data_IF_955724815330
#
_entry.id   IF_955724815330
#
_cell.length_a   1.000
_cell.length_b   1.000
_cell.length_c   1.000
_cell.angle_alpha   90.00
_cell.angle_beta   90.00
_cell.angle_gamma   90.00
#
_symmetry.space_group_name_H-M   'P 1'
#
loop_
_entity.id
_entity.type
_entity.pdbx_description
1 polymer ?
#
# COMPACT_ATOMS: atom_id res chain seq x y z
N UNK A 1 -55.66 -28.36 28.88
CA UNK A 1 -56.17 -27.51 27.55
C UNK A 1 -55.21 -26.34 28.28
N UNK A 2 -54.20 -26.42 27.24
CA UNK A 2 -53.16 -25.25 27.41
C UNK A 2 -52.46 -24.59 28.09
N UNK A 3 -51.36 -24.50 28.41
CA UNK A 3 -49.87 -24.02 28.20
C UNK A 3 -49.14 -24.64 28.41
N UNK A 4 -48.25 -25.11 27.43
CA UNK A 4 -46.72 -25.35 27.28
C UNK A 4 -46.13 -24.35 26.29
N UNK A 5 -45.40 -23.46 26.62
CA UNK A 5 -44.56 -22.70 25.47
C UNK A 5 -43.91 -21.08 26.35
N UNK A 6 -43.42 -21.15 27.40
CA UNK A 6 -42.63 -19.63 27.66
C UNK A 6 -41.31 -20.21 28.92
N UNK A 7 -40.05 -20.68 28.62
CA UNK A 7 -39.00 -20.76 28.65
C UNK A 7 -38.14 -21.54 27.99
N UNK A 8 -37.25 -20.55 27.40
CA UNK A 8 -36.15 -20.47 26.26
C UNK A 8 -36.02 -19.43 25.63
N UNK A 9 -35.84 -18.52 26.59
CA UNK A 9 -35.19 -17.15 26.34
C UNK A 9 -34.53 -16.92 27.10
N UNK A 10 -33.09 -17.33 27.89
CA UNK A 10 -31.95 -16.51 28.22
C UNK A 10 -30.71 -17.41 28.95
N UNK A 11 -30.31 -17.50 27.52
CA UNK A 11 -28.81 -17.72 27.68
C UNK A 11 -27.91 -16.82 26.39
N UNK A 12 -28.22 -15.51 26.11
CA UNK A 12 -27.08 -15.35 25.54
C UNK A 12 -26.04 -14.91 26.44
N UNK A 13 -24.71 -16.40 26.33
CA UNK A 13 -23.49 -16.20 26.28
C UNK A 13 -23.16 -14.37 26.25
N UNK A 14 -22.44 -13.79 27.36
CA UNK A 14 -21.10 -12.90 26.69
C UNK A 14 -20.94 -13.44 25.83
N UNK A 15 -20.46 -13.12 24.64
CA UNK A 15 -19.60 -13.11 23.34
C UNK A 15 -18.55 -12.96 24.07
N UNK A 16 -17.43 -13.15 24.21
CA UNK A 16 -16.11 -12.56 24.46
C UNK A 16 -15.63 -11.28 23.25
N UNK A 17 -14.80 -10.30 23.83
CA UNK A 17 -14.62 -9.07 22.59
C UNK A 17 -14.19 -9.41 21.95
N UNK A 18 -13.28 -10.07 21.83
CA UNK A 18 -12.26 -11.21 21.03
C UNK A 18 -13.36 -11.95 19.73
N UNK A 19 -14.70 -11.97 19.81
CA UNK A 19 -15.65 -12.63 18.89
C UNK A 19 -16.15 -11.47 18.46
N UNK A 20 -16.33 -9.99 19.34
CA UNK A 20 -17.12 -9.36 19.08
C UNK A 20 -16.16 -8.34 17.96
N UNK A 21 -14.80 -8.91 18.27
CA UNK A 21 -13.72 -7.58 17.59
C UNK A 21 -13.27 -8.34 16.08
N UNK A 22 -13.86 -9.61 16.26
CA UNK A 22 -13.88 -10.63 15.08
C UNK A 22 -14.69 -10.62 14.38
N UNK A 23 -15.76 -10.42 15.09
CA UNK A 23 -17.36 -9.72 14.16
C UNK A 23 -17.28 -8.24 13.44
N UNK A 24 -16.48 -7.42 14.00
CA UNK A 24 -16.26 -6.37 13.59
C UNK A 24 -15.11 -5.91 12.53
N UNK A 25 -14.36 -7.04 12.45
CA UNK A 25 -13.33 -6.80 11.60
C UNK A 25 -14.20 -7.59 10.22
N UNK A 26 -14.80 -8.01 10.47
CA UNK A 26 -15.83 -9.06 9.08
C UNK A 26 -16.42 -7.71 8.11
N UNK A 27 -17.36 -6.88 9.37
CA UNK A 27 -18.12 -6.06 8.59
C UNK A 27 -17.43 -5.30 8.22
N UNK A 28 -16.33 -4.74 8.48
CA UNK A 28 -15.31 -3.86 7.88
C UNK A 28 -14.22 -4.12 6.24
N UNK A 29 -14.78 -5.43 6.14
CA UNK A 29 -13.81 -5.82 4.72
C UNK A 29 -14.76 -5.59 3.53
N UNK A 30 -14.89 -4.57 3.28
CA UNK A 30 -15.70 -3.94 1.74
C UNK A 30 -14.38 -4.39 0.88
N UNK A 31 -14.73 -5.82 0.46
CA UNK A 31 -13.72 -6.28 -1.18
C UNK A 31 -14.04 -5.23 -2.16
N UNK A 32 -13.49 -3.88 -1.58
CA UNK A 32 -13.17 -3.15 -2.75
C UNK A 32 -12.44 -3.69 -4.23
N UNK A 33 -13.39 -3.66 -5.28
CA UNK A 33 -12.41 -4.09 -6.19
C UNK A 33 -12.27 -2.67 -7.44
N UNK A 34 -11.29 -2.56 -7.79
CA UNK A 34 -10.78 -1.43 -8.86
C UNK A 34 -10.30 -2.35 -10.42
N UNK A 35 -11.30 -1.62 -11.41
CA UNK A 35 -11.20 -1.95 -13.09
C UNK A 35 -10.95 -1.29 -13.56
N UNK A 36 -9.92 -1.06 -14.66
CA UNK A 36 -9.50 -0.47 -15.41
C UNK A 36 -10.31 -1.01 -17.10
N UNK A 37 -10.61 0.18 -17.75
CA UNK A 37 -11.19 0.08 -18.61
C UNK A 37 -10.46 0.64 -19.91
N UNK A 38 -9.75 0.34 -20.74
CA UNK A 38 -8.75 1.07 -21.71
C UNK A 38 -9.47 2.21 -22.79
N UNK A 39 -9.20 3.11 -22.82
CA UNK A 39 -9.84 4.45 -23.93
C UNK A 39 -10.87 3.53 -25.39
N UNK A 40 -10.00 3.22 -25.99
CA UNK A 40 -10.43 2.29 -26.89
C UNK A 40 -12.35 1.28 -26.93
N UNK A 41 -12.36 0.82 -25.37
CA UNK A 41 -13.84 -0.14 -24.59
C UNK A 41 -14.64 1.27 -23.56
N UNK A 42 -13.87 2.21 -23.53
CA UNK A 42 -14.55 3.51 -22.96
C UNK A 42 -15.76 4.32 -24.04
N UNK A 43 -16.92 4.32 -23.96
CA UNK A 43 -17.31 5.45 -24.17
C UNK A 43 -17.64 6.48 -24.76
N UNK A 44 -16.72 7.15 -23.33
CA UNK A 44 -15.82 8.39 -23.19
C UNK A 44 -14.85 8.19 -24.24
N UNK A 45 -14.26 7.79 -24.76
CA UNK A 45 -13.23 7.58 -25.17
C UNK A 45 -12.01 8.30 -24.63
N UNK A 46 -11.80 7.97 -23.00
CA UNK A 46 -10.95 7.87 -22.12
C UNK A 46 -10.96 6.68 -21.16
N UNK A 47 -9.72 6.26 -20.63
CA UNK A 47 -9.55 5.09 -19.98
C UNK A 47 -10.33 5.77 -18.33
N UNK A 48 -11.37 4.85 -18.43
CA UNK A 48 -12.19 4.89 -16.87
C UNK A 48 -11.83 3.98 -15.82
N UNK A 49 -11.35 4.38 -14.89
CA UNK A 49 -11.29 3.22 -13.37
C UNK A 49 -12.48 3.48 -12.58
N UNK A 50 -13.22 2.26 -12.54
CA UNK A 50 -14.26 1.95 -11.60
C UNK A 50 -13.81 1.60 -10.27
N UNK A 51 -14.23 1.50 -9.13
CA UNK A 51 -14.27 1.32 -8.05
C UNK A 51 -15.70 0.69 -7.80
N UNK A 52 -15.42 -0.99 -7.57
CA UNK A 52 -16.76 -1.67 -7.23
C UNK A 52 -16.66 -2.06 -5.52
N UNK A 53 -17.69 -1.42 -4.73
CA UNK A 53 -17.77 -1.74 -3.39
C UNK A 53 -18.95 -2.39 -2.98
N UNK A 54 -19.20 -3.71 -3.19
CA UNK A 54 -20.40 -4.36 -3.06
C UNK A 54 -21.31 -4.45 -4.38
N UNK A 55 -22.25 -3.74 -3.56
CA UNK A 55 -23.41 -3.61 -5.33
C UNK A 55 -23.53 -2.44 -5.57
N UNK A 56 -22.53 -1.26 -5.12
CA UNK A 56 -22.25 0.04 -5.86
C UNK A 56 -21.32 0.19 -6.48
N UNK A 57 -20.80 1.18 -7.77
CA UNK A 57 -20.07 0.77 -8.90
C UNK A 57 -19.97 2.30 -8.84
N UNK A 58 -18.52 3.22 -9.15
CA UNK A 58 -18.52 4.57 -8.67
C UNK A 58 -16.99 4.77 -9.47
N UNK A 59 -16.72 6.09 -10.43
CA UNK A 59 -15.95 6.24 -10.84
C UNK A 59 -14.94 6.51 -9.94
N UNK A 60 -13.78 6.15 -9.70
CA UNK A 60 -12.21 6.45 -8.95
C UNK A 60 -12.20 7.62 -9.12
N UNK A 61 -11.87 8.88 -8.26
CA UNK A 61 -11.71 9.91 -8.26
C UNK A 61 -10.11 10.32 -8.75
N UNK A 62 -9.79 11.76 -9.35
CA UNK A 62 -8.07 11.51 -9.88
C UNK A 62 -7.62 11.99 -8.86
N UNK A 63 -8.00 12.75 -7.70
CA UNK A 63 -7.48 12.94 -6.37
C UNK A 63 -5.99 14.10 -7.04
N UNK A 64 -6.70 15.15 -7.65
CA UNK A 64 -5.92 15.36 -8.06
C UNK A 64 -5.24 16.95 -7.01
N UNK A 65 -5.95 17.49 -6.04
CA UNK A 65 -6.31 17.96 -4.32
C UNK A 65 -4.78 16.95 -3.91
N UNK A 66 -4.23 15.80 -4.10
CA UNK A 66 -3.18 15.17 -3.60
C UNK A 66 -1.64 15.40 -4.17
N UNK A 67 -1.83 15.20 -5.70
CA UNK A 67 -0.99 15.55 -6.69
C UNK A 67 -1.48 15.37 -8.38
N UNK A 68 -0.75 16.38 -8.89
CA UNK A 68 -1.11 16.58 -10.12
C UNK A 68 -0.21 16.14 -10.90
N UNK A 69 -0.49 14.92 -11.22
CA UNK A 69 0.69 14.44 -12.31
C UNK A 69 0.04 14.31 -13.86
N UNK A 70 -1.12 14.14 -14.04
CA UNK A 70 -1.72 13.60 -14.86
C UNK A 70 -3.32 13.95 -15.01
N UNK A 71 -3.70 15.65 -15.23
CA UNK A 71 -5.14 16.12 -15.32
C UNK A 71 -6.13 15.64 -16.18
N UNK A 72 -5.82 14.79 -17.41
CA UNK A 72 -7.00 14.63 -18.22
C UNK A 72 -6.83 13.43 -18.06
N UNK A 73 -6.37 12.29 -17.40
CA UNK A 73 -7.13 10.90 -17.06
C UNK A 73 -6.12 9.75 -16.25
N UNK A 74 -6.53 8.56 -16.10
CA UNK A 74 -5.39 7.62 -16.05
C UNK A 74 -5.05 7.20 -17.08
N UNK A 75 -3.89 6.17 -17.02
CA UNK A 75 -3.51 5.28 -18.05
C UNK A 75 -2.47 3.83 -17.24
N UNK A 76 -1.99 3.14 -17.83
CA UNK A 76 -1.27 2.23 -17.45
C UNK A 76 -0.50 1.28 -18.31
N UNK A 77 0.62 0.45 -17.98
CA UNK A 77 1.54 -0.21 -19.16
C UNK A 77 2.74 0.72 -19.01
N UNK A 78 3.29 1.72 -18.49
CA UNK A 78 4.35 2.25 -18.85
C UNK A 78 4.48 3.26 -17.55
N UNK A 79 5.83 4.07 -17.17
CA UNK A 79 6.32 4.45 -16.43
C UNK A 79 5.90 5.84 -16.30
N UNK A 80 4.83 6.61 -16.82
CA UNK A 80 4.59 7.45 -17.33
C UNK A 80 3.63 8.61 -16.07
N UNK A 81 2.81 9.75 -16.31
CA UNK A 81 2.29 10.37 -15.45
C UNK A 81 1.00 10.43 -14.91
N UNK A 82 0.50 9.34 -16.03
CA UNK A 82 -1.15 9.11 -16.29
C UNK A 82 -0.84 7.23 -15.15
N UNK A 83 -0.21 6.66 -15.31
CA UNK A 83 0.23 5.46 -14.15
C UNK A 83 0.44 5.97 -13.02
N UNK A 84 1.44 7.47 -12.49
CA UNK A 84 1.76 8.15 -11.76
C UNK A 84 0.41 8.48 -10.94
N UNK A 85 -0.61 8.90 -11.63
CA UNK A 85 -1.95 9.43 -11.28
C UNK A 85 -3.14 8.38 -11.07
N UNK A 86 -2.68 7.15 -11.54
CA UNK A 86 -3.77 6.32 -10.95
C UNK A 86 -3.14 5.95 -9.59
N UNK A 87 -1.66 5.54 -9.78
CA UNK A 87 -1.23 5.10 -8.43
C UNK A 87 -1.72 6.16 -7.03
N UNK A 88 -1.33 7.10 -7.64
CA UNK A 88 -2.02 8.52 -6.06
C UNK A 88 -3.23 8.16 -5.82
N UNK A 89 -4.62 7.75 -6.72
CA UNK A 89 -6.01 7.63 -6.92
C UNK A 89 -6.06 6.15 -6.13
N UNK A 90 -5.42 5.30 -6.45
CA UNK A 90 -5.78 4.07 -6.21
C UNK A 90 -5.00 3.25 -4.36
N UNK A 91 -3.64 4.30 -4.07
CA UNK A 91 -3.27 4.17 -2.84
C UNK A 91 -4.22 4.80 -1.61
N UNK A 92 -4.74 5.76 -2.86
CA UNK A 92 -5.49 6.87 -1.58
C UNK A 92 -7.09 6.26 -1.12
N UNK A 93 -7.67 5.72 -2.14
CA UNK A 93 -8.84 5.13 -2.07
C UNK A 93 -8.83 3.68 -1.14
N UNK A 94 -8.19 3.39 -1.54
CA UNK A 94 -7.73 1.91 -0.85
C UNK A 94 -7.07 1.62 0.75
N UNK A 95 -6.29 2.55 0.95
CA UNK A 95 -5.51 2.77 2.12
C UNK A 95 -6.25 3.45 2.83
N UNK A 96 -6.90 4.42 2.63
CA UNK A 96 -7.75 5.59 3.15
C UNK A 96 -6.66 6.77 3.95
N UNK A 97 -5.63 6.87 3.66
CA UNK A 97 -4.33 7.67 4.13
C UNK A 97 -3.87 8.25 3.03
N UNK A 98 -4.08 9.38 2.52
CA UNK A 98 -3.39 10.42 1.54
C UNK A 98 -1.86 10.65 1.68
N UNK A 99 -0.84 10.53 3.06
CA UNK A 99 0.08 10.52 3.27
C UNK A 99 0.78 9.38 2.96
N UNK A 100 0.34 8.23 3.06
CA UNK A 100 1.12 7.23 2.50
C UNK A 100 0.46 6.92 1.25
N UNK A 101 -0.39 7.15 0.35
CA UNK A 101 -0.51 7.18 -0.35
C UNK A 101 0.67 8.21 -1.42
N UNK A 102 0.78 9.42 -1.01
CA UNK A 102 1.93 10.87 -1.55
C UNK A 102 3.32 9.56 -1.51
N UNK A 103 3.30 9.07 -0.52
CA UNK A 103 5.10 8.87 -0.01
C UNK A 103 5.29 7.42 -0.84
N UNK A 104 4.48 6.73 -1.14
CA UNK A 104 4.08 5.00 -1.99
C UNK A 104 4.14 5.33 -3.59
N UNK A 105 3.56 6.07 -3.99
CA UNK A 105 2.22 6.17 -5.01
C UNK A 105 4.03 5.93 -6.09
N UNK A 106 5.12 6.14 -6.15
CA UNK A 106 6.38 6.06 -7.45
C UNK A 106 6.67 4.41 -7.23
N UNK A 107 6.66 4.03 -6.04
CA UNK A 107 6.96 2.68 -5.89
C UNK A 107 5.87 1.51 -6.33
N UNK A 108 4.59 1.95 -5.81
CA UNK A 108 3.46 1.29 -6.51
C UNK A 108 3.33 1.53 -7.97
N UNK A 109 3.70 2.74 -8.15
CA UNK A 109 3.31 2.96 -9.66
C UNK A 109 4.35 1.91 -10.48
N UNK A 110 5.66 1.69 -10.17
CA UNK A 110 6.67 1.03 -11.05
C UNK A 110 6.42 -1.05 -10.92
N UNK A 111 6.26 -0.89 -9.48
CA UNK A 111 6.40 -1.93 -9.17
C UNK A 111 4.76 -2.81 -9.26
N UNK A 112 3.73 -2.17 -9.78
CA UNK A 112 2.15 -2.73 -10.00
C UNK A 112 1.80 -2.04 -11.62
N UNK A 113 1.45 -0.59 -11.56
CA UNK A 113 0.51 0.33 -12.74
C UNK A 113 1.48 -0.23 -14.12
N UNK A 114 2.72 0.24 -14.09
CA UNK A 114 3.26 0.13 -15.51
C UNK A 114 3.93 -1.17 -16.17
N UNK A 115 3.59 -2.28 -14.73
CA UNK A 115 3.39 -4.01 -15.03
C UNK A 115 2.47 -4.50 -16.10
N UNK A 116 1.14 -3.09 -16.07
CA UNK A 116 -0.18 -4.08 -16.33
C UNK A 116 0.41 -3.80 -18.17
N UNK A 117 -0.74 -5.01 -18.89
CA UNK A 117 -0.44 -4.58 -19.83
C UNK A 117 -1.49 -3.40 -20.53
N UNK A 118 -0.22 -2.51 -21.48
CA UNK A 118 -1.01 -1.58 -21.89
C UNK A 118 -2.31 -0.94 -22.95
N UNK A 119 -3.25 -0.54 -22.55
CA UNK A 119 -4.65 -0.13 -23.58
C UNK A 119 -5.11 -1.97 -23.08
N UNK A 120 -5.23 -2.87 -22.45
CA UNK A 120 -5.41 -3.15 -22.04
C UNK A 120 -6.33 -3.75 -20.45
N UNK A 121 -7.30 -4.20 -20.14
CA UNK A 121 -8.93 -4.42 -19.02
C UNK A 121 -7.46 -4.60 -18.00
N UNK A 122 -7.43 -4.58 -16.67
CA UNK A 122 -7.47 -4.97 -15.63
C UNK A 122 -8.22 -5.25 -14.06
N UNK A 123 -7.79 -5.37 -13.29
CA UNK A 123 -8.54 -5.30 -11.65
C UNK A 123 -7.70 -5.45 -11.04
N UNK A 124 -7.61 -5.56 -10.04
CA UNK A 124 -7.00 -5.59 -8.82
C UNK A 124 -8.14 -5.43 -7.35
N UNK A 125 -7.77 -6.10 -6.22
CA UNK A 125 -8.32 -5.39 -5.02
C UNK A 125 -7.97 -4.55 -3.92
N UNK A 126 -8.37 -4.12 -3.07
CA UNK A 126 -8.12 -3.33 -1.95
C UNK A 126 -7.17 -3.82 -1.06
N UNK A 127 -6.96 -5.16 -1.15
CA UNK A 127 -6.48 -6.01 -0.06
C UNK A 127 -4.99 -6.58 -0.78
N UNK A 128 -5.12 -6.97 -2.16
CA UNK A 128 -4.57 -6.82 -2.94
C UNK A 128 -2.97 -5.86 -2.78
N UNK A 129 -3.82 -4.45 -2.96
CA UNK A 129 -3.08 -3.12 -2.85
C UNK A 129 -2.14 -3.20 -1.36
N UNK A 130 -3.20 -3.47 -0.28
CA UNK A 130 -2.40 -3.43 0.78
C UNK A 130 -1.34 -4.26 1.25
N UNK A 131 -1.33 -5.68 0.57
CA UNK A 131 -0.25 -6.54 0.57
C UNK A 131 0.79 -6.00 -0.38
N UNK A 132 1.15 -5.48 -1.36
CA UNK A 132 1.79 -4.58 -2.09
C UNK A 132 2.73 -3.86 -1.37
N UNK A 133 1.99 -3.27 -0.50
CA UNK A 133 2.65 -1.95 -0.07
C UNK A 133 2.78 -2.16 1.17
N UNK A 134 2.79 -3.12 2.01
CA UNK A 134 3.21 -3.46 3.00
C UNK A 134 5.04 -3.95 2.55
N UNK A 135 4.77 -4.59 1.48
CA UNK A 135 6.35 -5.34 0.97
C UNK A 135 6.86 -4.08 0.50
N UNK A 136 6.65 -2.89 -0.15
CA UNK A 136 7.15 -1.49 -0.82
C UNK A 136 7.67 -1.31 1.26
N UNK A 137 7.00 -1.55 2.12
CA UNK A 137 7.59 -0.48 3.25
C UNK A 137 8.73 -1.45 3.84
N UNK A 138 8.29 -2.88 3.55
CA UNK A 138 9.43 -3.45 4.48
C UNK A 138 10.90 -3.29 3.77
N UNK A 139 10.75 -3.64 2.46
CA UNK A 139 11.97 -3.21 1.79
C UNK A 139 12.84 -1.41 1.58
N UNK A 140 11.62 -0.54 2.16
CA UNK A 140 12.18 0.85 2.60
C UNK A 140 12.87 0.63 3.86
N UNK A 141 12.89 -0.62 4.83
CA UNK A 141 13.46 -0.35 5.86
C UNK A 141 15.49 -0.54 5.79
N UNK A 142 15.98 0.24 5.79
CA UNK A 142 17.47 0.22 5.91
C UNK A 142 17.46 -1.44 6.78
N UNK A 143 18.01 -1.95 6.09
CA UNK A 143 19.02 -3.47 6.96
C UNK A 143 20.19 -2.67 7.65
N UNK A 144 19.51 -2.47 9.20
CA UNK A 144 20.56 -1.94 10.36
C UNK A 144 21.97 -2.34 10.14
N UNK A 145 23.13 -2.64 9.74
CA UNK A 145 23.84 -3.35 9.56
C UNK A 145 24.24 -4.01 11.13
N UNK A 146 23.81 -4.82 11.05
CA UNK A 146 25.26 -5.67 12.75
C UNK A 146 26.10 -6.10 11.97
N UNK A 147 26.99 -5.02 12.61
CA UNK A 147 28.62 -4.74 12.13
C UNK A 147 29.42 -3.91 12.66
N UNK A 148 28.65 -3.72 14.11
CA UNK A 148 30.05 -2.52 15.02
C UNK A 148 30.09 -3.51 16.44
N UNK A 149 30.63 -4.26 16.56
CA UNK A 149 30.94 -5.29 17.65
C UNK A 149 31.87 -5.78 17.56
N UNK A 150 33.04 -5.42 16.97
CA UNK A 150 34.44 -6.40 16.99
C UNK A 150 35.53 -5.47 16.52
N UNK A 151 35.76 -4.33 17.92
CA UNK A 151 37.27 -4.03 17.97
C UNK A 151 37.32 -2.98 19.17
N UNK A 152 37.67 -3.93 20.18
CA UNK A 152 38.02 -3.01 21.43
C UNK A 152 38.92 -4.23 21.85
N UNK A 153 40.00 -4.04 21.87
CA UNK A 153 41.27 -4.52 22.27
C UNK A 153 42.44 -4.90 21.77
N UNK A 154 43.67 -3.85 21.57
CA UNK A 154 44.88 -4.08 21.36
C UNK A 154 45.58 -2.89 21.86
N UNK A 155 45.75 -2.61 22.98
CA UNK A 155 47.06 -1.59 23.53
C UNK A 155 48.05 -2.61 23.09
N UNK A 156 49.18 -1.81 22.59
CA UNK A 156 50.32 -1.97 22.80
C UNK A 156 51.69 -0.86 22.30
N UNK A 157 52.31 0.00 23.44
CA UNK A 157 53.32 0.29 22.81
C UNK A 157 54.49 0.46 22.59
N UNK A 158 54.74 0.93 21.59
CA UNK A 158 56.30 1.07 21.84
C UNK A 158 56.42 2.46 20.71
N UNK A 159 57.26 3.31 21.92
CA UNK A 159 58.56 4.22 21.42
C UNK A 159 59.59 3.52 21.13
N UNK A 160 59.88 4.58 19.89
CA UNK A 160 61.67 4.59 19.62
C UNK A 160 61.72 5.63 18.90
N UNK A 161 62.32 6.43 20.15
CA UNK A 161 63.76 7.76 19.87
C UNK A 161 64.18 8.12 18.55
N UNK A 162 64.93 9.15 18.18
CA UNK A 162 66.40 9.56 17.83
C UNK A 162 66.56 9.28 16.19
N UNK A 163 67.30 10.98 16.28
CA UNK A 163 68.13 10.79 14.86
C UNK A 163 68.11 11.96 14.59
N UNK A 164 68.59 12.99 14.01
CA UNK A 164 69.11 13.98 13.96
C UNK A 164 69.99 13.68 12.41
N UNK A 165 70.33 14.95 12.25
CA UNK A 165 71.30 15.67 11.11
C UNK A 165 71.00 15.65 9.73
N UNK A 166 71.14 16.98 9.46
CA UNK A 166 71.72 18.31 8.73
C UNK A 166 72.11 17.61 7.38
N UNK A 167 72.38 19.17 6.75
CA UNK A 167 72.89 19.55 5.49
C UNK A 167 72.93 19.15 4.48
N UNK A 168 72.54 19.54 3.20
CA UNK A 168 73.35 20.73 2.24
C UNK A 168 72.12 21.00 1.51
#
# INVERSE_FOLDING_TARGET
>A
MLTVAQSAVTKHAALDGAVLHLLQWSKTMTCKTYIGTPHRESVSGQSLVTVCDGQKSEPLPLRLDLFNHSPTGFSWGYGGSGPAQLAVALLADALGDDDQAIRLHQCFKFKVVACWPEGERWWITAEQIAAVVKVIEQEAVPIANEQDDAAGAASSTASFSTGGRDAA
#
